data_IF_209882547195
#
_entry.id   IF_209882547195
#
_cell.length_a   1.000
_cell.length_b   1.000
_cell.length_c   1.000
_cell.angle_alpha   90.00
_cell.angle_beta   90.00
_cell.angle_gamma   90.00
#
_symmetry.space_group_name_H-M   'P 1'
#
loop_
_entity.id
_entity.type
_entity.pdbx_description
1 polymer ?
#
# COMPACT_ATOMS: atom_id res chain seq x y z
N UNK A 1 -3.46 -24.51 37.14
CA UNK A 1 -3.82 -24.99 35.85
C UNK A 1 -4.96 -24.80 34.92
N UNK A 2 -5.98 -24.91 34.93
CA UNK A 2 -7.02 -24.93 34.38
C UNK A 2 -6.63 -23.17 32.93
N UNK A 3 -5.95 -21.91 33.47
CA UNK A 3 -6.04 -21.14 32.98
C UNK A 3 -4.89 -20.87 32.14
N UNK A 4 -3.79 -22.05 32.37
CA UNK A 4 -2.82 -22.12 32.20
C UNK A 4 -2.32 -22.80 30.89
N UNK A 5 -3.31 -23.82 31.23
CA UNK A 5 -3.87 -24.68 29.82
C UNK A 5 -4.12 -24.33 29.11
N UNK A 6 -5.00 -22.98 29.01
CA UNK A 6 -5.67 -22.06 27.65
C UNK A 6 -4.86 -21.64 27.72
N UNK A 7 -4.03 -20.84 28.38
CA UNK A 7 -2.88 -20.27 27.68
C UNK A 7 -2.24 -20.45 26.56
N UNK A 8 -1.11 -21.30 26.88
CA UNK A 8 -0.68 -22.14 26.29
C UNK A 8 -1.24 -22.80 25.02
N UNK A 9 -2.61 -23.25 25.15
CA UNK A 9 -3.13 -23.47 23.62
C UNK A 9 -3.59 -22.11 22.75
N UNK A 10 -3.56 -21.16 23.60
CA UNK A 10 -3.61 -19.93 22.81
C UNK A 10 -2.82 -19.18 22.20
N UNK A 11 -1.27 -19.67 22.84
CA UNK A 11 0.07 -19.21 22.34
C UNK A 11 0.07 -20.16 20.85
N UNK A 12 0.02 -21.40 21.25
CA UNK A 12 -0.32 -22.52 20.27
C UNK A 12 -0.85 -22.15 18.69
N UNK A 13 -1.87 -21.36 19.27
CA UNK A 13 -2.78 -21.47 18.41
C UNK A 13 -2.09 -20.21 17.22
N UNK A 14 -1.87 -18.94 18.03
CA UNK A 14 -1.71 -17.58 17.57
C UNK A 14 0.29 -18.10 17.04
N UNK A 15 0.82 -18.81 17.08
CA UNK A 15 1.84 -19.38 16.63
C UNK A 15 1.85 -19.99 15.40
N UNK A 16 0.97 -21.07 15.14
CA UNK A 16 0.27 -21.47 14.09
C UNK A 16 0.02 -20.41 13.29
N UNK A 17 -0.84 -19.43 13.24
CA UNK A 17 -1.50 -18.43 12.12
C UNK A 17 -0.58 -17.77 11.94
N UNK A 18 0.30 -17.40 12.61
CA UNK A 18 1.74 -16.09 12.57
C UNK A 18 2.63 -17.04 11.62
N UNK A 19 2.64 -18.61 11.22
CA UNK A 19 3.11 -19.16 10.60
C UNK A 19 2.65 -19.28 9.86
N UNK A 20 1.33 -19.62 9.82
CA UNK A 20 0.63 -19.81 8.63
C UNK A 20 -0.11 -17.65 6.91
N UNK A 21 0.85 -16.97 8.53
CA UNK A 21 0.53 -15.89 7.52
C UNK A 21 2.09 -15.73 6.78
N UNK A 22 3.35 -16.05 7.42
CA UNK A 22 4.41 -16.38 6.82
C UNK A 22 4.07 -16.76 5.39
N UNK A 23 3.10 -18.34 5.76
CA UNK A 23 3.50 -19.20 4.01
C UNK A 23 2.51 -18.21 3.33
N UNK A 24 1.33 -17.30 3.53
CA UNK A 24 0.73 -16.72 3.06
C UNK A 24 1.46 -15.85 2.01
N UNK A 25 2.00 -15.01 2.77
CA UNK A 25 3.29 -13.51 2.31
C UNK A 25 4.31 -14.35 1.55
N UNK A 26 5.34 -15.45 1.80
CA UNK A 26 5.59 -16.16 1.01
C UNK A 26 5.01 -16.73 -0.24
N UNK A 27 4.37 -17.12 -0.38
CA UNK A 27 3.06 -17.91 -1.61
C UNK A 27 2.85 -16.29 -2.38
N UNK A 28 2.40 -15.01 -2.10
CA UNK A 28 2.27 -13.62 -2.79
C UNK A 28 2.94 -13.68 -3.37
N UNK A 29 4.72 -13.27 -2.40
CA UNK A 29 5.66 -12.55 -2.96
C UNK A 29 5.89 -13.66 -4.47
N UNK A 30 5.89 -14.91 -3.99
CA UNK A 30 6.09 -15.95 -5.39
C UNK A 30 5.14 -15.81 -6.46
N UNK A 31 3.78 -15.37 -6.18
CA UNK A 31 2.83 -14.82 -7.35
C UNK A 31 3.22 -13.87 -7.82
N UNK A 32 3.83 -12.92 -7.35
CA UNK A 32 3.97 -11.51 -7.78
C UNK A 32 5.41 -11.52 -8.49
N UNK A 33 6.09 -12.32 -8.51
CA UNK A 33 7.58 -13.22 -8.79
C UNK A 33 7.31 -13.48 -10.27
N UNK A 34 6.05 -14.49 -10.30
CA UNK A 34 5.95 -15.00 -11.85
C UNK A 34 5.05 -13.95 -12.57
N UNK A 35 4.85 -13.42 -12.30
CA UNK A 35 3.92 -12.42 -12.91
C UNK A 35 4.81 -10.63 -13.68
N UNK A 36 5.57 -10.51 -12.53
CA UNK A 36 6.53 -9.44 -12.68
C UNK A 36 7.54 -10.05 -14.08
N UNK A 37 8.05 -11.51 -14.13
CA UNK A 37 8.82 -11.97 -14.99
C UNK A 37 8.44 -12.09 -16.30
N UNK A 38 7.13 -11.91 -16.28
CA UNK A 38 6.48 -11.69 -18.06
C UNK A 38 6.81 -10.47 -18.35
N UNK A 39 7.48 -9.99 -18.04
CA UNK A 39 8.03 -8.48 -19.01
C UNK A 39 9.32 -7.57 -18.43
N UNK A 40 9.88 -7.73 -17.34
CA UNK A 40 11.33 -7.00 -17.25
C UNK A 40 12.23 -7.72 -16.54
N UNK A 41 13.14 -7.51 -16.54
CA UNK A 41 14.49 -8.69 -16.36
C UNK A 41 15.41 -7.70 -14.74
N UNK A 42 14.56 -8.39 -13.97
CA UNK A 42 15.40 -7.35 -12.59
C UNK A 42 16.27 -8.70 -12.04
N UNK A 43 17.14 -7.69 -11.82
CA UNK A 43 18.35 -8.92 -11.11
C UNK A 43 17.45 -9.78 -9.82
N UNK A 44 18.00 -11.41 -9.93
CA UNK A 44 18.01 -11.85 -8.86
C UNK A 44 17.26 -11.59 -7.57
N UNK A 45 19.06 -11.17 -7.09
CA UNK A 45 18.88 -10.27 -5.71
C UNK A 45 18.20 -9.37 -5.14
N UNK A 46 17.68 -8.48 -6.07
CA UNK A 46 16.84 -7.94 -5.67
C UNK A 46 15.22 -7.83 -5.31
N UNK A 47 14.98 -9.24 -6.27
CA UNK A 47 14.15 -9.83 -5.84
C UNK A 47 14.11 -11.10 -4.29
N UNK A 48 15.01 -11.39 -4.17
CA UNK A 48 15.71 -12.17 -3.18
C UNK A 48 15.48 -11.37 -1.77
N UNK A 49 15.86 -9.86 -1.79
CA UNK A 49 15.78 -8.60 -0.69
C UNK A 49 14.53 -8.46 -0.66
N UNK A 50 13.80 -8.38 -1.69
CA UNK A 50 12.14 -7.86 -1.28
C UNK A 50 11.56 -9.28 -0.52
N UNK A 51 11.58 -10.50 -1.25
CA UNK A 51 11.25 -11.46 0.12
C UNK A 51 11.55 -11.80 1.20
N UNK A 52 12.60 -11.32 1.22
CA UNK A 52 13.57 -11.62 2.64
C UNK A 52 12.59 -9.87 3.68
N UNK A 53 13.02 -8.85 2.98
CA UNK A 53 12.31 -7.75 3.77
C UNK A 53 10.66 -8.40 4.22
N UNK A 54 10.19 -8.85 3.36
CA UNK A 54 8.51 -9.22 3.40
C UNK A 54 8.30 -10.25 4.57
N UNK A 55 9.17 -11.44 4.72
CA UNK A 55 9.23 -12.26 5.51
C UNK A 55 10.12 -12.05 6.70
N UNK A 56 10.96 -11.06 7.11
CA UNK A 56 11.26 -10.80 8.12
C UNK A 56 10.38 -11.14 9.22
N UNK A 57 9.06 -9.40 8.97
CA UNK A 57 8.28 -9.59 10.15
C UNK A 57 8.01 -10.36 10.74
N UNK A 58 7.17 -10.98 10.18
CA UNK A 58 6.33 -12.23 10.44
C UNK A 58 7.23 -13.59 11.00
N UNK A 59 8.60 -13.86 10.16
CA UNK A 59 9.87 -14.78 11.11
C UNK A 59 10.22 -14.26 12.21
N UNK A 60 10.31 -13.30 12.43
CA UNK A 60 10.51 -12.43 13.86
C UNK A 60 9.60 -12.50 14.92
N UNK A 61 8.04 -12.34 14.58
CA UNK A 61 7.37 -12.72 15.46
C UNK A 61 6.91 -14.33 15.71
N UNK A 62 7.37 -15.23 14.95
CA UNK A 62 7.32 -16.66 14.59
C UNK A 62 8.32 -17.20 15.54
N UNK A 63 9.61 -16.85 15.91
CA UNK A 63 10.68 -16.50 16.78
C UNK A 63 10.43 -16.33 18.01
N UNK A 64 9.65 -14.95 18.27
CA UNK A 64 9.32 -14.09 19.74
C UNK A 64 8.66 -15.37 20.05
N UNK A 65 7.58 -15.41 19.62
CA UNK A 65 6.58 -16.59 20.11
C UNK A 65 6.70 -17.69 20.45
N UNK A 66 7.76 -18.64 19.76
CA UNK A 66 8.30 -19.55 19.89
C UNK A 66 9.01 -19.65 21.59
N UNK A 67 9.89 -18.98 21.53
CA UNK A 67 10.90 -18.44 22.80
C UNK A 67 10.08 -18.15 23.93
N UNK A 68 8.90 -17.56 23.80
CA UNK A 68 7.94 -17.17 24.78
C UNK A 68 7.08 -19.09 25.36
N UNK A 69 7.05 -19.74 24.11
CA UNK A 69 6.01 -20.80 24.39
C UNK A 69 7.13 -21.94 25.27
N UNK A 70 8.71 -22.03 24.64
CA UNK A 70 9.47 -22.23 25.76
C UNK A 70 9.91 -21.75 26.66
N UNK A 71 9.36 -20.63 27.20
CA UNK A 71 9.83 -20.24 28.47
C UNK A 71 8.55 -20.55 29.01
N UNK A 72 7.24 -20.23 28.91
CA UNK A 72 6.30 -20.66 29.80
C UNK A 72 6.42 -22.56 29.88
N UNK A 73 6.62 -23.59 29.06
CA UNK A 73 7.11 -24.49 29.39
C UNK A 73 7.72 -25.09 30.25
N UNK A 74 8.96 -24.12 30.37
CA UNK A 74 10.00 -24.21 31.45
C UNK A 74 9.42 -24.12 32.88
N UNK A 75 8.91 -22.92 32.99
CA UNK A 75 7.82 -22.21 34.04
C UNK A 75 6.93 -22.81 34.05
N UNK A 76 6.21 -23.50 33.76
CA UNK A 76 5.40 -24.66 33.81
C UNK A 76 5.95 -25.78 34.64
N UNK A 77 7.41 -26.40 34.46
CA UNK A 77 7.94 -27.69 34.58
C UNK A 77 8.37 -27.05 35.98
N UNK A 78 9.12 -25.56 36.38
CA UNK A 78 9.44 -25.55 37.83
C UNK A 78 8.27 -25.05 38.83
N UNK A 79 7.23 -24.58 38.38
CA UNK A 79 5.98 -24.56 39.21
C UNK A 79 5.63 -25.91 39.37
N UNK A 80 5.55 -27.06 38.59
CA UNK A 80 5.08 -28.25 39.10
C UNK A 80 6.34 -29.03 39.64
N UNK A 81 7.12 -28.93 39.60
CA UNK A 81 8.54 -29.24 40.71
C UNK A 81 8.45 -28.57 41.91
N UNK A 82 7.92 -26.97 42.10
CA UNK A 82 8.08 -26.70 43.44
C UNK A 82 6.44 -27.49 44.24
N UNK A 83 5.78 -27.78 43.21
CA UNK A 83 3.93 -28.19 44.10
C UNK A 83 4.36 -29.54 44.22
N UNK A 84 4.96 -30.54 43.12
CA UNK A 84 5.63 -31.73 43.90
C UNK A 84 6.59 -32.05 44.73
N UNK A 85 7.60 -31.29 45.00
CA UNK A 85 8.29 -30.45 46.47
C UNK A 85 8.20 -31.07 47.48
N UNK A 86 6.69 -30.31 47.35
CA UNK A 86 5.96 -29.84 48.96
C UNK A 86 5.55 -31.17 49.82
N UNK A 87 6.01 -31.93 49.72
CA UNK A 87 6.10 -32.80 51.31
C UNK A 87 7.34 -32.27 52.06
N UNK A 88 7.27 -31.17 52.48
CA UNK A 88 7.80 -30.61 53.93
C UNK A 88 7.17 -30.83 55.30
N UNK A 89 7.06 -31.31 56.03
CA UNK A 89 6.85 -31.22 57.60
C UNK A 89 6.05 -29.83 57.90
N UNK A 90 4.72 -29.86 57.92
CA UNK A 90 4.56 -28.79 58.94
C UNK A 90 4.30 -29.57 60.40
N UNK A 91 4.81 -29.87 61.33
CA UNK A 91 4.98 -29.18 62.63
C UNK A 91 4.21 -28.54 63.24
N UNK A 92 3.12 -28.75 63.85
CA UNK A 92 2.41 -27.72 64.34
C UNK A 92 2.88 -26.78 65.41
N UNK A 93 2.84 -25.50 64.90
CA UNK A 93 2.41 -24.15 66.03
C UNK A 93 2.27 -23.13 65.46
N UNK A 94 0.95 -22.53 65.97
CA UNK A 94 0.54 -21.25 66.23
C UNK A 94 -0.30 -20.18 64.47
N UNK A 95 -1.11 -20.48 64.56
CA UNK A 95 -2.47 -19.35 63.80
C UNK A 95 -2.54 -19.18 62.53
N UNK A 96 -2.80 -20.22 61.64
CA UNK A 96 -2.49 -20.01 60.24
C UNK A 96 -3.18 -18.81 59.55
N UNK A 97 -4.11 -17.97 60.38
CA UNK A 97 -5.19 -17.21 59.51
C UNK A 97 -4.61 -15.38 59.87
N UNK A 98 -3.74 -15.57 60.75
CA UNK A 98 -2.96 -13.90 60.17
C UNK A 98 -2.02 -13.54 58.60
N UNK A 99 -1.13 -14.91 58.86
CA UNK A 99 -0.25 -14.74 57.86
C UNK A 99 -0.92 -14.80 56.07
N UNK A 100 -2.27 -16.01 56.42
CA UNK A 100 -2.57 -15.63 55.23
C UNK A 100 -3.34 -14.39 54.53
N UNK A 101 -4.13 -13.75 55.59
CA UNK A 101 -4.70 -12.36 55.48
C UNK A 101 -3.31 -11.42 55.02
N UNK A 102 -2.37 -11.62 55.70
CA UNK A 102 -1.07 -10.18 55.57
C UNK A 102 -0.80 -10.72 53.91
N UNK A 103 -0.23 -11.72 53.61
CA UNK A 103 0.08 -12.12 52.52
C UNK A 103 -1.08 -11.94 51.21
N UNK A 104 -2.44 -11.99 51.62
CA UNK A 104 -3.40 -12.17 50.24
C UNK A 104 -3.72 -10.06 50.38
N UNK A 105 -3.21 -9.27 51.16
CA UNK A 105 -3.20 -8.15 51.16
C UNK A 105 -2.07 -7.63 50.50
N UNK A 106 -1.16 -8.42 50.97
CA UNK A 106 0.12 -7.86 50.01
C UNK A 106 0.18 -8.09 48.15
N UNK A 107 -0.14 -8.92 48.22
CA UNK A 107 -0.56 -9.93 46.89
C UNK A 107 -1.52 -8.72 45.89
N UNK A 108 -3.11 -8.29 46.75
CA UNK A 108 -3.81 -7.30 46.29
C UNK A 108 -3.25 -5.95 45.92
N UNK A 109 -1.89 -5.68 46.98
CA UNK A 109 -1.25 -4.12 46.78
C UNK A 109 -0.66 -4.52 44.99
N UNK A 110 0.07 -5.57 44.97
CA UNK A 110 0.83 -5.97 43.55
C UNK A 110 -0.04 -5.94 42.69
N UNK A 111 -1.23 -6.60 42.14
CA UNK A 111 -1.85 -6.49 41.68
C UNK A 111 -2.33 -5.16 41.32
N UNK A 112 -2.64 -4.13 42.18
CA UNK A 112 -3.23 -3.05 42.29
C UNK A 112 -2.20 -2.14 41.23
N UNK A 113 -1.00 -2.16 41.48
CA UNK A 113 0.16 -1.49 41.01
C UNK A 113 0.40 -1.79 39.51
N UNK A 114 0.43 -2.55 39.35
CA UNK A 114 0.49 -4.17 38.03
C UNK A 114 -0.40 -2.98 36.91
N UNK A 115 -1.51 -3.08 37.73
CA UNK A 115 -3.20 -2.32 36.77
C UNK A 115 -2.92 -1.36 36.65
N UNK A 116 -2.04 -0.63 37.56
CA UNK A 116 -1.76 0.97 37.07
C UNK A 116 -1.02 1.29 36.18
N UNK A 117 0.11 0.22 36.47
CA UNK A 117 1.15 0.20 35.30
C UNK A 117 0.91 -0.15 34.05
N UNK A 118 -0.26 -0.97 34.03
CA UNK A 118 -0.53 -1.49 32.60
C UNK A 118 -1.57 -0.38 32.36
N UNK A 119 -2.46 0.65 32.75
CA UNK A 119 -3.38 1.57 31.98
C UNK A 119 -2.49 2.26 31.68
N UNK A 120 -1.14 2.71 32.15
CA UNK A 120 -0.25 4.21 32.02
C UNK A 120 0.37 3.68 30.46
N UNK A 121 0.62 2.33 30.15
CA UNK A 121 1.78 1.97 29.14
C UNK A 121 0.43 1.79 28.07
N UNK A 122 -1.30 1.55 28.41
CA UNK A 122 -2.19 1.51 27.28
C UNK A 122 -2.15 2.49 26.59
N UNK A 123 -2.21 3.86 27.34
CA UNK A 123 -2.35 5.30 27.42
C UNK A 123 -1.41 5.91 26.47
N UNK A 124 -0.34 6.14 27.10
CA UNK A 124 1.23 5.94 26.46
C UNK A 124 0.90 5.53 24.65
N UNK A 125 0.67 4.16 24.58
CA UNK A 125 0.37 3.29 23.24
C UNK A 125 -0.31 3.85 22.80
N UNK A 126 -1.81 4.42 23.01
CA UNK A 126 -2.67 4.81 21.98
C UNK A 126 -2.13 6.43 21.83
N UNK A 127 -1.45 6.94 22.79
CA UNK A 127 -1.38 8.93 22.17
C UNK A 127 -0.18 8.41 21.30
N UNK A 128 1.14 7.43 21.06
CA UNK A 128 1.78 7.10 20.05
C UNK A 128 1.48 7.25 19.09
N UNK A 129 0.39 6.17 19.05
CA UNK A 129 -0.69 5.44 17.72
C UNK A 129 -1.39 6.23 17.15
N UNK A 130 -2.11 7.52 17.82
CA UNK A 130 -2.62 8.25 17.46
C UNK A 130 -2.17 9.25 16.53
N UNK A 131 -0.95 9.59 17.53
CA UNK A 131 0.27 10.99 16.76
C UNK A 131 0.90 10.24 15.38
N UNK A 132 1.17 8.41 15.45
CA UNK A 132 1.34 8.23 14.01
C UNK A 132 0.78 7.99 13.07
N UNK A 133 -0.63 8.12 13.91
CA UNK A 133 -2.20 7.91 12.49
C UNK A 133 -2.15 9.08 12.03
N UNK A 134 -2.39 10.24 12.64
CA UNK A 134 -2.46 11.58 12.46
C UNK A 134 -1.37 12.31 11.53
N UNK A 135 -0.29 12.09 11.78
CA UNK A 135 0.89 12.13 10.56
C UNK A 135 0.92 11.66 9.39
N UNK A 136 0.27 10.42 9.49
CA UNK A 136 0.42 9.29 8.45
C UNK A 136 -0.88 9.90 7.77
N UNK A 137 -1.99 10.55 8.21
CA UNK A 137 -3.26 10.80 7.22
C UNK A 137 -2.51 12.14 7.01
N UNK A 138 -1.93 13.14 7.41
CA UNK A 138 -1.44 14.75 6.98
C UNK A 138 -0.21 14.43 5.88
N UNK A 139 0.45 13.62 5.72
CA UNK A 139 1.16 12.98 4.72
C UNK A 139 0.32 12.53 3.02
N UNK A 140 -0.33 11.68 3.47
CA UNK A 140 -1.27 11.00 2.41
C UNK A 140 -2.31 12.49 1.79
N UNK A 141 -2.84 13.49 2.93
CA UNK A 141 -3.39 14.34 2.07
C UNK A 141 -2.66 15.43 1.16
N UNK A 142 -1.03 15.74 1.88
CA UNK A 142 -0.70 16.55 0.95
C UNK A 142 -0.16 15.61 -0.34
N UNK A 143 0.24 14.28 -0.57
CA UNK A 143 0.55 13.52 -1.49
C UNK A 143 -0.61 13.44 -2.51
N UNK A 144 -1.65 13.53 -2.10
CA UNK A 144 -2.75 13.28 -2.85
C UNK A 144 -3.30 14.84 -3.23
N UNK A 145 -3.03 16.14 -2.52
CA UNK A 145 -3.01 17.51 -3.19
C UNK A 145 -2.22 17.33 -4.49
N UNK A 146 -0.48 17.00 -4.15
CA UNK A 146 0.51 17.22 -5.09
C UNK A 146 0.05 16.80 -6.55
N UNK A 147 -0.56 15.50 -6.29
CA UNK A 147 -0.91 14.77 -7.50
C UNK A 147 -2.33 14.94 -8.33
N UNK A 148 -3.05 15.61 -7.55
CA UNK A 148 -3.95 16.89 -7.90
C UNK A 148 -3.72 17.67 -8.96
N UNK A 149 -2.59 18.84 -8.22
CA UNK A 149 -1.72 19.60 -9.03
C UNK A 149 -1.16 19.31 -10.28
N UNK A 150 -0.73 18.34 -10.20
CA UNK A 150 0.18 17.75 -11.41
C UNK A 150 -0.28 17.28 -12.83
N UNK A 151 -1.55 16.48 -12.21
CA UNK A 151 -2.52 15.78 -12.85
C UNK A 151 -3.39 17.31 -13.99
N UNK A 152 -3.68 18.50 -13.03
CA UNK A 152 -4.21 19.52 -13.61
C UNK A 152 -3.46 20.58 -14.23
N UNK A 153 -2.17 19.81 -14.17
CA UNK A 153 -0.96 20.57 -15.14
C UNK A 153 -1.09 20.54 -16.55
N UNK A 154 -0.71 18.97 -16.33
CA UNK A 154 -0.84 17.69 -17.36
C UNK A 154 -2.00 18.26 -18.11
N UNK A 155 -3.00 17.98 -17.89
CA UNK A 155 -4.92 18.17 -18.16
C UNK A 155 -4.39 19.53 -19.39
N UNK A 156 -4.29 20.84 -18.41
CA UNK A 156 -4.08 21.99 -18.88
C UNK A 156 -2.82 21.95 -20.33
N UNK A 157 -1.66 21.33 -20.25
CA UNK A 157 -1.21 21.29 -21.10
C UNK A 157 -1.34 21.13 -22.29
N UNK A 158 -1.75 19.44 -22.25
CA UNK A 158 -2.80 18.65 -23.72
C UNK A 158 -4.02 19.28 -23.76
N UNK A 159 -4.67 20.34 -23.52
CA UNK A 159 -5.41 20.88 -23.63
C UNK A 159 -5.41 22.47 -24.64
N UNK A 160 -4.27 23.14 -24.03
CA UNK A 160 -3.05 23.44 -24.93
C UNK A 160 -2.91 23.66 -26.36
N UNK A 161 -2.23 21.82 -26.22
CA UNK A 161 -1.70 21.31 -27.34
C UNK A 161 -2.76 20.82 -28.81
N UNK A 162 -3.93 20.55 -27.85
CA UNK A 162 -5.01 20.20 -28.96
C UNK A 162 -5.30 21.44 -29.26
N UNK A 163 -5.86 23.00 -28.75
CA UNK A 163 -6.12 23.91 -29.09
C UNK A 163 -5.32 24.31 -30.40
N UNK A 164 -4.14 24.33 -30.11
CA UNK A 164 -2.60 24.73 -30.85
C UNK A 164 -2.95 24.08 -32.38
N UNK A 165 -3.33 22.68 -32.17
CA UNK A 165 -3.29 21.39 -33.38
C UNK A 165 -4.38 21.53 -34.08
N UNK A 166 -5.92 22.31 -33.44
CA UNK A 166 -7.29 22.42 -34.29
C UNK A 166 -7.11 24.07 -34.69
N UNK A 167 -6.10 24.61 -34.53
CA UNK A 167 -5.86 26.42 -34.89
C UNK A 167 -4.75 25.96 -36.04
N UNK A 168 -3.85 24.73 -36.39
CA UNK A 168 -2.85 24.55 -36.99
C UNK A 168 -4.19 23.93 -38.36
N UNK A 169 -4.59 23.11 -38.00
CA UNK A 169 -5.12 22.02 -38.93
C UNK A 169 -6.36 23.06 -39.83
N UNK A 170 -7.47 24.49 -38.89
CA UNK A 170 -7.67 25.04 -39.19
C UNK A 170 -7.00 26.27 -40.65
N UNK A 171 -5.87 26.36 -40.10
CA UNK A 171 -4.99 27.23 -41.45
C UNK A 171 -4.65 26.76 -41.91
N UNK A 172 -4.07 25.18 -42.21
CA UNK A 172 -3.66 24.62 -43.32
C UNK A 172 -5.27 24.34 -44.19
N UNK A 173 -6.59 24.37 -44.11
CA UNK A 173 -7.60 24.18 -44.45
C UNK A 173 -7.93 25.71 -45.17
N UNK A 174 -7.65 26.31 -44.78
CA UNK A 174 -7.89 28.09 -45.26
C UNK A 174 -7.07 28.24 -46.60
N UNK A 175 -5.84 27.59 -46.32
CA UNK A 175 -4.52 27.96 -47.50
C UNK A 175 -5.10 26.72 -48.54
N UNK A 176 -5.69 25.82 -48.33
CA UNK A 176 -5.92 24.91 -49.40
C UNK A 176 -7.31 25.15 -50.07
N UNK A 177 -8.49 25.89 -49.65
CA UNK A 177 -9.31 26.53 -49.85
C UNK A 177 -8.96 27.39 -50.83
N UNK A 178 -7.94 28.34 -50.76
CA UNK A 178 -7.57 29.89 -51.24
C UNK A 178 -6.42 29.35 -52.52
N UNK A 179 -5.88 28.29 -52.18
CA UNK A 179 -5.14 27.76 -53.40
C UNK A 179 -6.48 27.17 -54.70
N UNK A 180 -7.14 26.04 -53.70
CA UNK A 180 -8.06 25.83 -55.05
C UNK A 180 -9.06 26.92 -55.76
N UNK A 181 -9.40 27.82 -55.01
CA UNK A 181 -9.98 29.45 -55.58
C UNK A 181 -8.83 30.05 -56.23
N UNK A 182 -8.20 30.31 -56.14
CA UNK A 182 -6.56 30.94 -57.39
C UNK A 182 -7.19 29.52 -58.13
N UNK A 183 -7.00 28.54 -58.65
CA UNK A 183 -6.90 27.65 -59.84
C UNK A 183 -7.88 27.34 -60.32
N UNK A 184 -9.41 27.67 -59.84
CA UNK A 184 -10.76 27.99 -60.19
C UNK A 184 -10.52 29.27 -61.04
N UNK A 185 -10.35 30.36 -60.46
CA UNK A 185 -10.21 31.44 -61.16
C UNK A 185 -9.36 31.82 -62.35
N UNK A 186 -8.10 30.89 -62.36
CA UNK A 186 -6.92 30.94 -63.59
C UNK A 186 -7.82 29.88 -64.63
N UNK A 187 -8.82 28.61 -64.49
CA UNK A 187 -9.00 27.74 -65.38
C UNK A 187 -10.44 29.16 -65.84
N UNK A 188 -11.06 29.64 -65.38
CA UNK A 188 -12.00 30.24 -65.89
C UNK A 188 -11.41 31.21 -66.93
N UNK A 189 -10.18 32.00 -66.66
CA UNK A 189 -10.20 33.01 -67.36
C UNK A 189 -9.29 32.13 -69.05
N UNK A 190 -9.16 31.16 -68.23
CA UNK A 190 -8.42 30.30 -69.57
C UNK A 190 -9.80 30.27 -70.81
N UNK A 191 -11.12 29.89 -69.78
CA UNK A 191 -11.96 29.21 -70.63
C UNK A 191 -12.70 30.46 -71.48
N UNK A 192 -13.10 31.57 -70.60
CA UNK A 192 -13.13 32.98 -71.16
C UNK A 192 -11.85 33.16 -72.88
N UNK A 193 -10.84 33.19 -72.63
CA UNK A 193 -10.03 33.44 -73.55
C UNK A 193 -9.67 32.72 -74.92
N UNK A 194 -10.24 31.37 -74.29
CA UNK A 194 -10.93 30.27 -75.68
C UNK A 194 -11.78 30.92 -76.61
N UNK A 195 -13.18 30.88 -75.35
CA UNK A 195 -14.58 31.44 -76.08
C UNK A 195 -14.31 33.16 -77.00
N UNK A 196 -13.18 33.60 -76.29
CA UNK A 196 -12.98 35.25 -77.10
C UNK A 196 -12.42 34.73 -78.43
N UNK A 197 -11.02 33.47 -78.32
CA UNK A 197 -10.49 33.51 -79.66
C UNK A 197 -11.34 32.70 -80.62
N UNK A 198 -11.91 31.65 -80.12
CA UNK A 198 -13.29 31.04 -80.90
C UNK A 198 -14.59 31.88 -81.40
N UNK A 199 -14.83 33.03 -80.94
CA UNK A 199 -16.02 33.89 -81.34
C UNK A 199 -14.76 34.96 -82.38
N UNK A 200 -13.37 34.93 -81.98
CA UNK A 200 -12.97 36.27 -83.19
C UNK A 200 -12.86 34.71 -84.47
N UNK A 201 -12.61 33.48 -84.62
CA UNK A 201 -12.40 32.62 -85.35
C UNK A 201 -13.41 32.83 -86.26
N UNK A 202 -14.51 32.54 -85.51
CA UNK A 202 -16.27 32.78 -86.46
C UNK A 202 -16.22 33.59 -86.73
N UNK A 203 -16.15 35.29 -86.27
CA UNK A 203 -15.91 36.10 -87.19
C UNK A 203 -15.50 36.19 -88.05
N UNK A 204 -14.93 35.68 -88.07
CA UNK A 204 -13.52 35.88 -89.65
C UNK A 204 -14.07 35.23 -90.54
N UNK A 205 -14.45 33.64 -90.22
CA UNK A 205 -14.94 33.41 -91.29
C UNK A 205 -16.57 33.61 -92.02
N UNK A 206 -17.10 34.27 -91.04
CA UNK A 206 -18.31 34.73 -91.47
C UNK A 206 -18.06 36.28 -92.53
N UNK A 207 -17.11 36.45 -92.85
CA UNK A 207 -16.79 37.73 -93.64
C UNK A 207 -15.55 36.92 -95.08
N UNK A 208 -15.73 35.67 -95.03
CA UNK A 208 -15.03 34.95 -96.50
C UNK A 208 -16.23 34.43 -96.87
#
# INVERSE_FOLDING_TARGET
MKKEKNLRIFLYVVTILSLIYTCYTVFQAYGTFTSYYQGIAYQFLDVFAYVISSCYAPLCFTILFYVMIVALDIWCDYLEKEVAGGVLHVEANEDPTKEIKKAAKEQYKDDKDLAKGAAKIDKAVVKEEKESIDEMARSQKEAAKELAKENRAELNKIAEDEKKFAAEDKRIKDKEIDETKKEAIKDAKEAEDLVKETAKQVKKNAKK
#
